data_IF_374238573566
#
_entry.id   IF_374238573566
#
_cell.length_a   1.000
_cell.length_b   1.000
_cell.length_c   1.000
_cell.angle_alpha   90.00
_cell.angle_beta   90.00
_cell.angle_gamma   90.00
#
_symmetry.space_group_name_H-M   'P 1'
#
loop_
_entity.id
_entity.type
_entity.pdbx_description
1 polymer ?
#
# COMPACT_ATOMS: atom_id res chain seq x y z
N UNK A 1 -4.45 19.27 5.48
CA UNK A 1 -3.65 19.64 4.97
C UNK A 1 -4.32 18.92 3.62
N UNK A 2 -4.71 19.14 2.65
CA UNK A 2 -5.38 18.46 1.53
C UNK A 2 -4.42 18.59 0.09
N UNK A 3 -4.05 17.34 -0.48
CA UNK A 3 -3.56 17.44 -1.39
C UNK A 3 -4.36 16.51 -2.50
N UNK A 4 -4.65 17.38 -3.62
CA UNK A 4 -5.02 16.63 -4.68
C UNK A 4 -3.88 16.18 -5.75
N UNK A 5 -3.95 15.13 -6.12
CA UNK A 5 -3.10 14.67 -6.75
C UNK A 5 -3.87 14.03 -8.57
N UNK A 6 -4.14 15.39 -9.37
CA UNK A 6 -4.52 14.60 -10.45
C UNK A 6 -3.86 13.90 -11.80
N UNK A 7 -3.42 12.97 -11.49
CA UNK A 7 -1.91 11.93 -11.73
C UNK A 7 -2.72 10.63 -12.76
N UNK A 8 -2.10 10.73 -13.63
CA UNK A 8 -1.29 9.26 -14.47
C UNK A 8 -2.14 8.95 -15.39
N UNK A 9 -2.06 8.88 -16.33
CA UNK A 9 -2.53 8.22 -17.71
C UNK A 9 -1.49 7.62 -18.14
N UNK A 10 -2.14 5.98 -18.06
CA UNK A 10 -1.08 5.17 -18.49
C UNK A 10 -1.08 3.95 -17.73
N UNK A 11 -0.72 3.54 -16.42
CA UNK A 11 -1.59 2.49 -15.43
C UNK A 11 -3.03 2.50 -14.73
N UNK A 12 -4.11 2.33 -14.75
CA UNK A 12 -4.88 2.15 -14.54
C UNK A 12 -5.32 3.41 -13.55
N UNK A 13 -5.84 4.78 -14.44
CA UNK A 13 -5.98 6.10 -13.76
C UNK A 13 -6.25 5.75 -12.52
N UNK A 14 -6.95 4.61 -12.22
CA UNK A 14 -7.63 5.08 -10.41
C UNK A 14 -6.04 4.59 -9.38
N UNK A 15 -5.27 4.04 -10.29
CA UNK A 15 -4.39 3.30 -9.52
C UNK A 15 -3.43 4.52 -8.23
N UNK A 16 -3.29 5.66 -8.79
CA UNK A 16 -2.41 6.77 -8.93
C UNK A 16 -3.46 7.31 -7.97
N UNK A 17 -4.58 7.92 -8.20
CA UNK A 17 -5.75 8.49 -7.81
C UNK A 17 -5.57 7.62 -6.33
N UNK A 18 -5.37 6.41 -6.23
CA UNK A 18 -5.57 6.14 -4.54
C UNK A 18 -3.94 6.88 -3.68
N UNK A 19 -3.46 7.01 -4.25
CA UNK A 19 -2.21 8.05 -3.72
C UNK A 19 -2.51 9.73 -3.58
N UNK A 20 -3.82 10.28 -3.88
CA UNK A 20 -4.06 11.27 -4.56
C UNK A 20 -4.08 12.55 -3.47
N UNK A 21 -4.53 12.14 -2.63
CA UNK A 21 -4.47 13.31 -1.71
C UNK A 21 -3.39 12.95 0.08
N UNK A 22 -1.86 13.02 -0.77
CA UNK A 22 -0.93 12.94 0.41
C UNK A 22 -0.75 14.22 0.42
N UNK A 23 -0.49 14.82 1.64
CA UNK A 23 0.31 16.16 2.02
C UNK A 23 1.01 16.82 1.64
N UNK A 24 1.90 16.66 0.81
CA UNK A 24 2.90 17.79 0.19
C UNK A 24 2.25 19.02 -0.83
N UNK A 25 2.46 19.95 -0.47
CA UNK A 25 2.08 21.38 -1.35
C UNK A 25 2.79 20.67 -2.56
N UNK A 26 4.14 20.58 -2.87
CA UNK A 26 5.51 20.15 -3.56
C UNK A 26 6.24 18.81 -3.70
N UNK A 27 5.13 17.98 -4.56
CA UNK A 27 6.38 16.72 -4.41
C UNK A 27 6.98 16.36 -6.30
N UNK A 28 7.49 15.39 -6.63
CA UNK A 28 7.91 15.33 -7.88
C UNK A 28 7.31 14.02 -8.19
N UNK A 29 7.01 13.65 -9.69
CA UNK A 29 6.93 12.33 -9.93
C UNK A 29 8.10 12.45 -10.83
N UNK A 30 8.31 10.98 -11.10
CA UNK A 30 9.81 10.28 -12.20
C UNK A 30 9.67 9.01 -12.20
N UNK A 31 9.80 8.37 -13.65
CA UNK A 31 10.29 7.25 -13.28
C UNK A 31 9.55 7.08 -14.86
N UNK A 32 9.01 5.51 -15.41
CA UNK A 32 8.30 5.22 -16.84
C UNK A 32 7.61 4.18 -16.24
N UNK A 33 6.64 3.13 -17.04
CA UNK A 33 5.09 3.05 -16.67
C UNK A 33 5.61 1.56 -15.89
N UNK A 34 6.60 1.26 -15.75
CA UNK A 34 7.15 0.07 -14.58
C UNK A 34 7.74 0.50 -13.45
N UNK A 35 8.30 1.56 -13.02
CA UNK A 35 8.70 1.87 -12.09
C UNK A 35 8.81 3.60 -11.97
N UNK A 36 7.85 3.82 -10.79
CA UNK A 36 8.13 5.73 -10.70
C UNK A 36 8.50 5.80 -8.86
N UNK A 37 9.35 7.04 -9.08
CA UNK A 37 9.09 7.45 -7.81
C UNK A 37 8.74 8.73 -7.76
N UNK A 38 7.59 8.63 -6.06
CA UNK A 38 7.27 9.99 -5.72
C UNK A 38 7.84 10.62 -4.96
N UNK A 39 8.35 11.80 -4.94
CA UNK A 39 8.89 12.35 -3.69
C UNK A 39 8.71 13.16 -2.96
N UNK A 40 8.36 13.11 -1.86
CA UNK A 40 7.39 14.17 -0.92
C UNK A 40 8.63 15.09 -0.28
N UNK A 41 9.81 15.23 -0.98
CA UNK A 41 10.83 16.40 -0.48
C UNK A 41 11.42 16.10 1.12
N UNK A 42 10.83 16.83 1.87
CA UNK A 42 11.67 16.37 3.55
C UNK A 42 10.96 15.28 4.21
N UNK A 43 9.49 14.95 3.69
CA UNK A 43 8.72 14.03 4.46
C UNK A 43 8.52 12.71 3.74
N UNK A 44 10.01 12.52 2.69
CA UNK A 44 10.38 11.08 2.69
C UNK A 44 9.72 10.98 0.90
N UNK A 45 9.88 9.86 0.90
CA UNK A 45 9.40 9.20 -0.60
C UNK A 45 8.48 7.52 -1.01
N UNK A 46 8.04 7.66 -2.11
CA UNK A 46 7.11 6.20 -2.40
C UNK A 46 8.18 6.05 -3.75
N UNK A 47 8.60 4.42 -3.19
CA UNK A 47 8.73 3.93 -5.07
C UNK A 47 8.09 2.57 -5.48
N UNK A 48 7.36 2.96 -6.25
CA UNK A 48 6.10 2.04 -7.12
C UNK A 48 6.56 1.34 -7.95
N UNK A 49 6.32 -0.24 -8.11
CA UNK A 49 6.69 -1.20 -8.87
C UNK A 49 5.39 -1.48 -9.44
N UNK A 50 4.93 -1.55 -10.58
CA UNK A 50 4.02 -2.08 -11.87
C UNK A 50 4.38 -3.93 -12.03
N UNK A 51 4.78 -4.73 -10.98
CA UNK A 51 5.15 -5.84 -11.00
C UNK A 51 4.02 -7.07 -12.24
N UNK A 52 2.79 -6.67 -12.21
CA UNK A 52 1.80 -7.52 -12.77
C UNK A 52 0.32 -7.11 -13.21
N UNK A 53 -0.52 -7.11 -13.97
CA UNK A 53 -1.58 -6.82 -14.59
C UNK A 53 -2.73 -6.48 -13.38
N UNK A 54 -2.77 -5.71 -12.14
CA UNK A 54 -3.36 -5.21 -11.18
C UNK A 54 -2.77 -5.31 -10.04
N UNK A 55 -1.34 -5.87 -10.04
CA UNK A 55 -0.35 -5.49 -9.09
C UNK A 55 0.62 -4.62 -8.81
N UNK A 56 0.89 -3.84 -8.05
CA UNK A 56 1.64 -2.59 -7.59
C UNK A 56 2.39 -3.09 -6.04
N UNK A 57 3.68 -2.90 -6.30
CA UNK A 57 4.79 -2.97 -5.22
C UNK A 57 5.13 -1.51 -5.21
N UNK A 58 4.96 -1.43 -3.61
CA UNK A 58 5.35 -0.03 -3.21
C UNK A 58 6.14 0.37 -2.02
N UNK A 59 7.47 0.37 -2.29
CA UNK A 59 8.66 0.61 -0.71
C UNK A 59 7.63 1.98 -0.15
N UNK A 60 8.15 2.17 0.77
CA UNK A 60 7.64 3.52 1.65
C UNK A 60 8.77 3.76 2.58
N UNK A 61 9.40 5.50 2.31
CA UNK A 61 9.63 5.71 3.36
C UNK A 61 9.13 7.01 3.74
N UNK A 62 8.63 7.05 5.22
CA UNK A 62 8.25 8.52 5.43
C UNK A 62 8.83 8.98 6.63
N UNK A 63 9.10 10.24 6.57
CA UNK A 63 9.13 11.26 7.77
C UNK A 63 8.27 12.45 8.26
N UNK A 64 7.40 12.24 8.64
CA UNK A 64 6.57 13.88 9.12
C UNK A 64 6.92 13.92 10.81
N UNK A 65 7.71 15.19 10.55
CA UNK A 65 8.29 15.46 11.99
C UNK A 65 7.29 15.99 12.86
N UNK A 66 6.01 16.73 12.37
CA UNK A 66 4.59 16.49 13.04
C UNK A 66 3.25 15.28 13.01
N UNK A 67 3.04 15.59 14.07
CA UNK A 67 1.55 13.73 13.80
C UNK A 67 0.12 14.42 13.12
N UNK A 68 0.45 14.73 11.58
CA UNK A 68 -1.02 15.08 10.71
C UNK A 68 -1.40 13.98 10.78
N UNK A 69 -2.74 14.02 10.83
CA UNK A 69 -3.66 12.64 10.90
C UNK A 69 -3.62 13.13 8.99
N UNK A 70 -4.01 11.58 7.85
CA UNK A 70 -4.19 11.96 6.51
C UNK A 70 -5.49 11.10 6.60
N UNK A 71 -6.24 12.17 5.91
CA UNK A 71 -7.56 11.76 5.27
C UNK A 71 -7.67 11.56 3.73
N UNK A 72 -7.91 10.23 3.59
CA UNK A 72 -8.38 9.90 2.35
C UNK A 72 -9.71 9.77 2.08
N UNK A 73 -10.24 10.81 1.03
CA UNK A 73 -11.37 11.09 0.90
C UNK A 73 -12.28 10.72 -0.82
N UNK A 74 -11.57 8.89 -1.35
CA UNK A 74 -11.99 9.23 -2.97
C UNK A 74 -12.62 7.75 -2.62
N UNK A 75 -13.76 7.37 -3.72
CA UNK A 75 -14.58 6.25 -3.61
C UNK A 75 -13.65 5.44 -5.22
N UNK A 76 -13.05 4.57 -4.56
CA UNK A 76 -12.69 3.77 -5.78
C UNK A 76 -13.85 2.40 -5.49
N UNK A 77 -14.34 2.90 -7.32
CA UNK A 77 -14.59 1.82 -8.10
C UNK A 77 -14.40 0.04 -7.81
N UNK A 78 -13.35 -0.30 -7.76
CA UNK A 78 -12.59 -1.52 -7.68
C UNK A 78 -12.61 -2.35 -6.53
N UNK A 79 -12.03 -3.42 -6.05
CA UNK A 79 -12.02 -4.81 -5.13
C UNK A 79 -10.31 -4.46 -5.18
N UNK A 80 -10.51 -3.48 -4.02
CA UNK A 80 -8.79 -3.75 -4.13
C UNK A 80 -8.33 -4.19 -2.30
N UNK A 81 -7.42 -5.08 -2.72
CA UNK A 81 -6.69 -5.70 -1.54
C UNK A 81 -5.21 -4.71 -1.30
N UNK A 82 -4.94 -4.17 0.05
CA UNK A 82 -3.45 -3.65 0.65
C UNK A 82 -2.83 -4.92 1.41
N UNK A 83 -1.49 -5.20 1.12
CA UNK A 83 -0.57 -5.83 2.17
C UNK A 83 0.76 -5.23 2.50
N UNK A 84 0.51 -4.64 3.66
CA UNK A 84 1.46 -3.83 4.34
C UNK A 84 2.46 -4.34 5.34
N UNK A 85 3.36 -4.26 5.06
CA UNK A 85 4.35 -4.80 6.21
C UNK A 85 5.26 -3.40 6.65
N UNK A 86 5.53 -3.34 7.91
CA UNK A 86 6.13 -2.59 8.85
C UNK A 86 7.51 -2.92 8.70
N UNK A 87 8.35 -2.47 8.32
CA UNK A 87 9.66 -2.46 8.80
C UNK A 87 10.56 -1.37 9.60
N UNK A 88 9.99 -0.58 10.16
CA UNK A 88 10.18 0.35 11.16
C UNK A 88 9.23 1.53 11.21
N UNK A 89 8.85 1.85 12.63
CA UNK A 89 7.86 2.76 13.19
C UNK A 89 6.94 2.67 13.05
N UNK A 90 6.04 2.74 12.81
CA UNK A 90 4.71 2.29 13.13
C UNK A 90 3.53 3.09 12.40
N UNK A 91 2.65 2.41 12.11
CA UNK A 91 1.01 2.68 11.30
C UNK A 91 0.14 2.78 12.35
N UNK A 92 -1.04 3.59 11.80
CA UNK A 92 -2.64 3.41 12.62
C UNK A 92 -3.63 3.59 11.36
N UNK A 93 -4.41 2.50 11.55
CA UNK A 93 -5.43 2.58 10.26
C UNK A 93 -6.78 2.49 10.46
N UNK A 94 -7.52 3.48 10.11
CA UNK A 94 -8.73 3.55 10.41
C UNK A 94 -10.08 2.69 8.93
N UNK A 95 -10.76 1.17 9.84
CA UNK A 95 -11.64 0.52 9.29
C UNK A 95 -12.90 0.79 9.76
N UNK A 96 -13.59 1.56 9.27
CA UNK A 96 -15.03 2.05 9.12
C UNK A 96 -14.58 2.88 10.51
N UNK A 97 -16.12 3.28 11.46
CA UNK A 97 -15.96 4.25 11.93
C UNK A 97 -15.63 4.58 13.47
N UNK A 98 -15.48 3.07 13.81
CA UNK A 98 -14.98 2.78 15.00
C UNK A 98 -13.83 2.00 15.28
N UNK A 99 -13.21 1.06 14.52
CA UNK A 99 -12.04 0.37 14.62
C UNK A 99 -10.89 0.88 13.83
N UNK A 100 -9.56 1.22 14.86
CA UNK A 100 -8.44 1.60 14.41
C UNK A 100 -7.17 0.23 14.52
N UNK A 101 -6.56 -0.14 13.67
CA UNK A 101 -6.01 -0.72 13.26
C UNK A 101 -4.52 -0.53 13.60
N UNK A 102 -3.70 -0.72 14.90
CA UNK A 102 -2.37 -0.13 14.69
C UNK A 102 -1.46 -2.07 14.76
N UNK A 103 -0.65 -1.39 13.35
CA UNK A 103 0.47 -2.35 13.14
C UNK A 103 2.18 -1.57 13.33
N UNK A 104 2.97 -2.40 13.65
CA UNK A 104 4.35 -1.64 14.25
C UNK A 104 5.35 -2.49 13.73
N UNK A 105 6.90 -2.48 13.63
CA UNK A 105 7.88 -3.22 12.81
C UNK A 105 7.80 -5.16 12.74
N UNK A 106 7.63 -5.30 11.83
CA UNK A 106 6.93 -6.88 11.35
C UNK A 106 6.19 -7.12 11.36
N UNK A 107 5.10 -6.47 11.63
CA UNK A 107 3.73 -6.75 11.62
C UNK A 107 3.38 -6.88 10.34
N UNK A 108 2.58 -7.77 9.34
CA UNK A 108 1.87 -7.72 8.52
C UNK A 108 0.35 -7.36 8.59
N UNK A 109 -0.23 -6.59 7.84
CA UNK A 109 -1.65 -6.45 7.95
C UNK A 109 -1.87 -6.43 6.27
N UNK A 110 -2.83 -7.50 6.25
CA UNK A 110 -3.64 -7.57 4.51
C UNK A 110 -5.14 -6.83 5.25
N UNK A 111 -5.60 -6.14 4.35
CA UNK A 111 -6.68 -5.26 4.60
C UNK A 111 -7.28 -4.91 3.55
N UNK A 112 -8.76 -4.71 3.31
CA UNK A 112 -9.84 -4.22 2.01
C UNK A 112 -9.41 -2.76 2.29
N UNK A 113 -8.94 -2.60 0.79
CA UNK A 113 -8.79 -1.08 1.04
C UNK A 113 -9.87 -0.15 0.29
N UNK A 114 -10.92 0.43 1.34
CA UNK A 114 -11.89 0.89 1.19
C UNK A 114 -11.52 2.45 1.37
N UNK A 115 -11.72 3.36 0.59
CA UNK A 115 -11.07 4.93 0.30
C UNK A 115 -12.35 5.41 1.46
N UNK A 116 -13.86 4.57 1.53
CA UNK A 116 -15.00 5.97 1.54
C UNK A 116 -14.22 6.23 3.53
N UNK A 117 -13.97 6.53 3.87
CA UNK A 117 -13.28 7.03 5.22
C UNK A 117 -12.10 6.74 5.50
N UNK A 118 -10.58 6.69 5.39
CA UNK A 118 -9.34 5.68 5.70
C UNK A 118 -8.95 7.44 6.64
N UNK A 119 -8.47 7.31 7.52
CA UNK A 119 -7.88 8.83 8.50
C UNK A 119 -6.55 7.09 8.33
N UNK A 120 -5.24 7.72 8.48
CA UNK A 120 -3.83 7.19 8.66
C UNK A 120 -3.10 7.80 9.47
N UNK A 121 -2.73 7.43 9.92
CA UNK A 121 -1.45 8.57 11.56
C UNK A 121 -0.29 7.08 11.44
N UNK A 122 0.39 8.05 11.92
CA UNK A 122 2.26 7.92 12.09
C UNK A 122 2.32 8.08 13.11
N UNK A 123 2.21 7.30 14.47
CA UNK A 123 1.98 7.64 15.94
C UNK A 123 3.76 7.91 16.23
N UNK A 124 4.66 7.35 15.75
CA UNK A 124 6.40 7.69 15.90
C UNK A 124 6.73 8.99 15.03
N UNK A 125 5.97 9.55 14.09
CA UNK A 125 6.47 10.59 13.33
C UNK A 125 7.12 9.96 12.25
N UNK A 126 7.31 8.29 11.84
CA UNK A 126 7.76 7.92 10.87
C UNK A 126 7.41 6.44 10.24
N UNK A 127 7.46 6.15 9.10
CA UNK A 127 6.91 4.81 8.62
C UNK A 127 8.09 4.61 7.83
N UNK A 128 8.63 3.26 7.71
CA UNK A 128 9.41 2.39 6.64
C UNK A 128 8.70 1.41 6.61
N UNK A 129 8.42 1.24 5.08
CA UNK A 129 7.17 -0.55 4.73
C UNK A 129 7.53 -0.49 3.48
N UNK A 130 6.81 -2.05 3.06
CA UNK A 130 6.52 -2.18 2.22
C UNK A 130 4.64 -2.44 2.04
N UNK A 131 4.13 -1.78 0.79
CA UNK A 131 2.81 -2.20 0.63
C UNK A 131 2.45 -2.76 -0.72
N UNK A 132 2.01 -3.86 -0.58
CA UNK A 132 1.32 -4.33 -2.01
C UNK A 132 -0.06 -4.60 -2.42
N UNK A 133 -0.15 -3.32 -3.61
CA UNK A 133 -1.86 -3.16 -4.08
C UNK A 133 -2.26 -4.30 -4.91
N UNK A 134 -3.53 -4.82 -4.76
CA UNK A 134 -4.01 -5.61 -5.93
C UNK A 134 -5.32 -5.26 -5.95
N UNK A 135 -5.63 -5.07 -7.50
CA UNK A 135 -6.99 -4.74 -8.33
C UNK A 135 -7.60 -6.56 -8.18
N UNK A 136 -8.34 -6.91 -7.24
CA UNK A 136 -9.01 -8.14 -7.37
C UNK A 136 -9.39 -8.68 -8.58
N UNK A 137 -10.22 -7.94 -8.77
CA UNK A 137 -10.55 -8.12 -10.30
C UNK A 137 -9.49 -8.72 -11.49
N UNK A 138 -8.90 -7.54 -11.73
CA UNK A 138 -7.68 -7.58 -12.54
C UNK A 138 -6.60 -9.30 -12.55
N UNK A 139 -6.07 -8.93 -11.37
CA UNK A 139 -5.46 -9.83 -10.81
C UNK A 139 -5.42 -11.39 -10.70
N UNK A 140 -7.06 -11.46 -10.58
CA UNK A 140 -7.51 -13.22 -10.14
C UNK A 140 -7.01 -14.22 -11.12
N UNK A 141 -7.22 -13.84 -12.42
CA UNK A 141 -7.16 -14.59 -13.59
C UNK A 141 -5.37 -15.01 -13.64
N UNK A 142 -4.37 -13.69 -13.61
CA UNK A 142 -3.37 -13.81 -13.55
C UNK A 142 -2.89 -14.70 -12.41
N UNK A 143 -3.38 -14.85 -10.97
CA UNK A 143 -2.46 -15.27 -9.66
C UNK A 143 -2.79 -16.59 -9.85
N UNK A 144 -4.36 -17.12 -10.90
CA UNK A 144 -4.85 -18.30 -10.69
C UNK A 144 -3.96 -19.01 -11.63
N UNK A 145 -2.75 -18.50 -12.57
CA UNK A 145 -1.85 -19.41 -13.51
C UNK A 145 -0.52 -20.01 -12.63
N UNK A 146 -0.51 -19.19 -11.63
CA UNK A 146 0.33 -19.79 -10.49
C UNK A 146 0.31 -20.42 -9.19
N UNK A 147 -1.15 -20.24 -8.67
CA UNK A 147 -1.39 -20.52 -8.14
C UNK A 147 -2.77 -21.42 -7.84
N UNK A 148 -3.30 -22.08 -8.72
CA UNK A 148 -4.00 -22.51 -9.03
C UNK A 148 -5.94 -23.04 -8.65
N UNK A 149 -5.39 -23.33 -6.68
CA UNK A 149 -6.22 -23.51 -5.60
C UNK A 149 -6.98 -22.41 -5.17
N UNK A 150 -6.08 -21.16 -5.46
CA UNK A 150 -6.41 -19.70 -4.51
C UNK A 150 -7.13 -18.66 -5.67
N UNK A 151 -8.21 -18.72 -4.76
CA UNK A 151 -9.28 -17.41 -5.70
C UNK A 151 -9.30 -16.37 -5.18
N UNK A 152 -8.38 -14.95 -6.00
CA UNK A 152 -8.59 -13.83 -5.06
C UNK A 152 -9.62 -13.31 -4.88
N UNK A 153 -11.20 -13.60 -5.59
CA UNK A 153 -12.07 -12.97 -5.29
C UNK A 153 -13.05 -13.97 -4.42
N UNK A 154 -12.62 -14.87 -4.16
CA UNK A 154 -13.41 -15.57 -3.06
C UNK A 154 -12.79 -15.10 -1.52
N UNK A 155 -11.38 -15.08 -1.44
CA UNK A 155 -10.71 -14.26 -0.75
C UNK A 155 -10.56 -13.07 0.26
N UNK A 156 -11.20 -12.56 -1.25
CA UNK A 156 -11.75 -10.95 -1.06
C UNK A 156 -12.94 -11.12 0.16
N UNK A 157 -14.15 -11.36 -0.71
CA UNK A 157 -15.27 -11.94 0.00
C UNK A 157 -15.12 -12.54 1.36
N UNK A 158 -14.30 -13.41 1.74
CA UNK A 158 -14.05 -14.04 3.33
C UNK A 158 -13.86 -13.01 3.94
N UNK A 159 -12.65 -12.16 3.58
CA UNK A 159 -12.20 -10.67 4.39
C UNK A 159 -13.26 -9.72 4.88
N UNK A 160 -14.20 -9.52 3.60
CA UNK A 160 -14.99 -8.44 3.52
C UNK A 160 -16.14 -9.46 4.66
N UNK A 161 -16.65 -10.27 4.78
CA UNK A 161 -17.54 -10.86 5.76
C UNK A 161 -16.95 -10.94 7.25
N UNK A 162 -15.77 -10.97 7.39
CA UNK A 162 -14.85 -10.95 8.67
C UNK A 162 -14.98 -9.43 9.24
N UNK A 163 -13.85 -8.68 10.00
CA UNK A 163 -13.17 -6.98 9.83
C UNK A 163 -12.57 -6.48 8.86
N UNK A 164 -12.32 -7.12 7.42
CA UNK A 164 -12.38 -6.52 6.11
C UNK A 164 -10.52 -6.22 6.43
N UNK A 165 -10.13 -6.99 7.67
CA UNK A 165 -8.51 -7.25 7.79
C UNK A 165 -8.22 -8.59 8.48
N UNK A 166 -6.70 -8.71 8.57
CA UNK A 166 -6.13 -9.79 8.88
C UNK A 166 -4.61 -9.54 9.54
N UNK A 167 -4.66 -9.01 10.74
CA UNK A 167 -3.36 -8.62 11.49
C UNK A 167 -2.50 -9.36 11.64
N UNK A 168 -1.29 -9.98 10.77
CA UNK A 168 -0.17 -11.37 11.27
C UNK A 168 1.17 -10.65 11.97
N UNK A 169 1.49 -11.29 13.05
CA UNK A 169 2.71 -10.72 13.92
C UNK A 169 3.86 -11.37 13.42
N UNK A 170 5.16 -10.94 12.92
CA UNK A 170 6.35 -11.48 12.33
C UNK A 170 6.67 -12.86 13.01
N UNK A 171 6.97 -13.58 12.26
CA UNK A 171 7.81 -14.98 12.16
C UNK A 171 8.80 -15.47 11.17
N UNK A 172 9.50 -16.28 11.45
CA UNK A 172 10.74 -16.70 10.35
C UNK A 172 10.06 -16.80 9.13
N UNK A 173 8.80 -16.97 8.81
CA UNK A 173 8.52 -17.22 7.28
C UNK A 173 8.08 -16.25 6.48
N UNK A 174 7.21 -15.19 7.68
CA UNK A 174 7.15 -13.91 6.78
C UNK A 174 8.42 -13.16 6.44
N UNK A 175 9.18 -13.12 7.80
CA UNK A 175 10.29 -12.60 7.37
C UNK A 175 11.43 -12.71 6.77
N UNK A 176 11.66 -13.95 6.18
CA UNK A 176 12.09 -14.81 5.32
C UNK A 176 11.72 -14.00 3.55
N UNK A 177 10.27 -14.28 3.40
CA UNK A 177 9.64 -13.90 2.52
C UNK A 177 9.84 -12.50 2.00
N UNK A 178 9.65 -11.66 3.25
CA UNK A 178 9.35 -10.24 2.98
C UNK A 178 10.87 -9.25 2.89
N UNK A 179 11.87 -10.58 3.61
CA UNK A 179 13.54 -10.02 3.32
C UNK A 179 13.44 -10.25 1.76
N UNK A 180 13.53 -11.35 1.29
CA UNK A 180 13.40 -11.25 -0.27
C UNK A 180 13.15 -10.16 -0.73
N UNK A 181 11.79 -9.73 -0.68
CA UNK A 181 11.01 -8.77 -1.87
C UNK A 181 12.45 -7.11 -1.56
N UNK A 182 12.48 -6.99 -0.24
CA UNK A 182 13.39 -6.02 -0.28
C UNK A 182 14.94 -5.99 -0.44
N UNK A 183 15.38 -7.50 -0.48
CA UNK A 183 16.69 -7.83 -1.51
C UNK A 183 16.22 -7.41 -3.14
N UNK A 184 15.50 -7.93 -3.32
CA UNK A 184 15.07 -7.58 -4.79
C UNK A 184 15.20 -5.95 -5.37
N UNK A 185 14.79 -4.80 -4.43
CA UNK A 185 14.97 -3.95 -4.85
C UNK A 185 16.52 -3.59 -4.95
N UNK A 186 17.05 -3.85 -3.96
CA UNK A 186 18.75 -3.62 -4.55
C UNK A 186 19.60 -4.19 -5.60
N UNK A 187 18.67 -5.68 -5.75
CA UNK A 187 19.46 -6.04 -7.33
C UNK A 187 18.50 -5.41 -8.54
N UNK A 188 17.72 -4.61 -8.26
CA UNK A 188 16.76 -3.75 -9.53
C UNK A 188 17.53 -2.26 -9.27
N UNK A 189 17.84 -1.52 -8.30
CA UNK A 189 18.48 -0.62 -8.18
C UNK A 189 20.17 -0.52 -9.06
N UNK A 190 20.60 -1.60 -9.29
CA UNK A 190 21.74 -2.02 -10.26
C UNK A 190 21.75 -2.38 -11.07
N UNK A 191 20.52 -2.39 -11.80
CA UNK A 191 20.61 -2.81 -13.47
C UNK A 191 20.17 -1.72 -13.71
#
# INVERSE_FOLDING_TARGET
FYIRVDIIKGMNENFFELFGDVFVTDFSITGDDYKKIIDLGEYGQFETYSLFPGIVLAFIDINLQNHENVYVEEKISSRLLMINHCLDGRYAYSVGDDEIIYFGKGDLCINIYDMTKTCSDFPLGFYNGLEIFIDVDMANDYVKQYIPDFDLIEFYELLKKSHGYVLLRSNNKIDHVIGELYHVDNRIKLS
#
